data_IF_193151626275
#
_entry.id   IF_193151626275
#
_cell.length_a   1.000
_cell.length_b   1.000
_cell.length_c   1.000
_cell.angle_alpha   90.00
_cell.angle_beta   90.00
_cell.angle_gamma   90.00
#
_symmetry.space_group_name_H-M   'P 1'
#
loop_
_entity.id
_entity.type
_entity.pdbx_description
1 polymer ?
#
# COMPACT_ATOMS: atom_id res chain seq x y z
N UNK A 1 10.10 1.26 9.19
CA UNK A 1 9.40 2.05 8.19
C UNK A 1 9.80 3.57 8.22
N UNK A 2 9.11 4.51 8.98
CA UNK A 2 9.02 5.65 8.80
C UNK A 2 10.33 6.39 8.64
N UNK A 3 11.77 5.95 9.38
CA UNK A 3 13.17 6.52 8.59
C UNK A 3 13.68 6.36 7.72
N UNK A 4 12.89 5.03 6.59
CA UNK A 4 13.47 5.23 5.39
C UNK A 4 12.36 5.96 4.27
N UNK A 5 11.26 6.35 4.78
CA UNK A 5 10.48 7.43 4.25
C UNK A 5 11.29 8.85 4.54
N UNK A 6 11.45 9.05 5.74
CA UNK A 6 12.15 10.41 6.29
C UNK A 6 13.35 10.69 5.76
N UNK A 7 14.04 9.57 5.37
CA UNK A 7 15.24 9.62 4.44
C UNK A 7 14.92 10.42 3.20
N UNK A 8 13.83 9.93 2.32
CA UNK A 8 13.70 10.44 1.11
C UNK A 8 13.41 12.32 1.47
N UNK A 9 13.04 12.64 2.39
CA UNK A 9 13.03 13.97 2.62
C UNK A 9 14.60 14.41 2.60
N UNK A 10 15.45 14.29 3.30
CA UNK A 10 16.70 14.10 3.37
C UNK A 10 17.17 14.13 1.48
N UNK A 11 17.08 13.14 0.85
CA UNK A 11 17.33 12.96 -0.30
C UNK A 11 16.89 13.87 -1.24
N UNK A 12 15.62 14.41 -0.86
CA UNK A 12 15.29 15.90 -1.99
C UNK A 12 15.76 16.61 -1.54
N UNK A 13 16.03 17.02 -0.18
CA UNK A 13 16.96 18.67 -0.13
C UNK A 13 18.34 18.32 -0.67
N UNK A 14 18.77 17.09 -0.52
CA UNK A 14 20.25 17.16 -1.16
C UNK A 14 20.31 17.46 -2.99
N UNK A 15 18.98 16.57 -3.60
CA UNK A 15 19.09 17.07 -5.09
C UNK A 15 18.70 17.92 -4.88
N UNK A 16 18.07 19.28 -4.20
CA UNK A 16 17.92 20.51 -4.50
C UNK A 16 19.23 21.43 -4.46
N UNK A 17 19.60 21.20 -3.33
CA UNK A 17 21.65 21.43 -3.25
C UNK A 17 22.47 21.60 -4.19
N UNK A 18 22.14 20.06 -4.71
CA UNK A 18 22.85 20.04 -6.22
C UNK A 18 22.06 20.73 -7.42
N UNK A 19 21.38 20.56 -7.39
CA UNK A 19 20.38 21.72 -8.62
C UNK A 19 20.49 22.76 -8.60
N UNK A 20 20.83 23.94 -7.33
CA UNK A 20 20.74 24.97 -7.19
C UNK A 20 22.61 25.29 -8.09
N UNK A 21 23.22 24.40 -7.65
CA UNK A 21 24.71 24.74 -8.36
C UNK A 21 24.66 24.05 -9.58
N UNK A 22 23.34 23.78 -10.36
CA UNK A 22 23.47 23.22 -11.82
C UNK A 22 22.48 24.08 -12.50
N UNK A 23 22.55 24.99 -13.24
CA UNK A 23 21.03 25.72 -13.10
C UNK A 23 20.44 25.58 -14.50
N UNK A 24 20.17 24.41 -14.07
CA UNK A 24 18.82 23.54 -14.95
C UNK A 24 17.86 23.89 -14.36
N UNK A 25 16.65 24.96 -14.05
CA UNK A 25 15.68 24.96 -13.55
C UNK A 25 14.52 24.13 -14.32
N UNK A 26 14.19 22.57 -13.89
CA UNK A 26 13.12 22.05 -14.25
C UNK A 26 12.27 21.43 -13.23
N UNK A 27 12.43 21.83 -12.27
CA UNK A 27 11.54 21.41 -11.00
C UNK A 27 10.49 22.39 -11.13
N UNK A 28 8.78 22.08 -11.42
CA UNK A 28 7.81 22.29 -11.66
C UNK A 28 7.72 23.27 -10.48
N UNK A 29 7.08 24.58 -10.24
CA UNK A 29 7.20 25.54 -9.35
C UNK A 29 6.26 24.75 -8.38
N UNK A 30 6.16 24.10 -7.16
CA UNK A 30 5.69 24.05 -6.18
C UNK A 30 4.90 24.37 -5.47
N UNK A 31 3.61 24.69 -5.12
CA UNK A 31 3.37 25.55 -4.66
C UNK A 31 3.10 24.94 -3.14
N UNK A 32 2.92 26.74 -2.16
CA UNK A 32 3.24 26.23 -0.95
C UNK A 32 2.02 25.61 -0.28
N UNK A 33 1.69 24.70 -0.17
CA UNK A 33 1.49 23.40 1.14
C UNK A 33 1.71 23.37 2.31
N UNK A 34 0.66 23.49 2.87
CA UNK A 34 0.93 23.18 4.87
C UNK A 34 1.11 22.42 4.88
N UNK A 35 2.60 21.67 5.55
CA UNK A 35 3.18 20.52 5.64
C UNK A 35 1.69 19.25 6.33
N UNK A 36 1.30 19.59 7.66
CA UNK A 36 0.58 19.26 8.29
C UNK A 36 -0.98 18.49 7.58
N UNK A 37 -1.04 18.73 6.15
CA UNK A 37 -1.75 17.92 5.52
C UNK A 37 -1.86 16.80 5.31
N UNK A 38 -0.22 16.43 5.50
CA UNK A 38 0.19 14.98 5.27
C UNK A 38 -0.09 14.14 6.88
N UNK A 39 -0.24 15.10 8.03
CA UNK A 39 -0.45 14.53 8.75
C UNK A 39 -1.17 12.95 9.09
N UNK A 40 -2.83 13.67 8.23
CA UNK A 40 -3.92 12.37 8.47
C UNK A 40 -3.16 10.81 7.75
N UNK A 41 -2.83 11.15 6.19
CA UNK A 41 -2.02 10.16 5.83
C UNK A 41 -1.42 9.24 7.02
N UNK A 42 0.02 9.68 6.95
CA UNK A 42 0.87 9.76 7.97
C UNK A 42 0.13 9.02 9.08
N UNK A 43 -1.20 9.35 9.96
CA UNK A 43 -1.56 8.41 10.92
C UNK A 43 -2.15 7.52 10.70
N UNK A 44 -2.74 6.99 9.18
CA UNK A 44 -3.65 6.11 8.74
C UNK A 44 -2.06 5.00 8.26
N UNK A 45 -1.57 5.24 7.69
CA UNK A 45 -0.27 4.49 6.98
C UNK A 45 0.15 3.97 8.52
N UNK A 46 0.26 4.80 9.63
CA UNK A 46 1.03 4.14 10.56
C UNK A 46 -0.07 2.87 11.25
N UNK A 47 -1.13 3.73 11.70
CA UNK A 47 -2.75 2.47 12.11
C UNK A 47 -2.57 1.47 11.26
N UNK A 48 -2.41 1.51 9.94
CA UNK A 48 -3.36 0.46 9.17
C UNK A 48 -1.62 -0.76 9.58
N UNK A 49 -0.38 -0.48 8.90
CA UNK A 49 0.60 -1.02 9.16
C UNK A 49 1.01 -1.32 10.62
N UNK A 50 0.62 -0.54 11.46
CA UNK A 50 0.85 -1.51 12.82
C UNK A 50 -0.15 -2.33 13.05
N UNK A 51 -1.36 -2.16 12.66
CA UNK A 51 -2.78 -3.35 12.51
C UNK A 51 -2.06 -4.53 11.87
N UNK A 52 -1.40 -4.67 10.85
CA UNK A 52 -1.11 -5.21 9.60
C UNK A 52 -0.10 -6.57 10.53
N UNK A 53 0.87 -5.39 11.30
CA UNK A 53 1.68 -6.58 11.74
C UNK A 53 1.43 -7.48 13.36
N UNK A 54 0.55 -6.55 13.72
CA UNK A 54 -0.21 -7.62 14.83
C UNK A 54 -0.83 -8.84 13.87
N UNK A 55 -1.66 -7.99 12.97
CA UNK A 55 -2.54 -9.60 12.16
C UNK A 55 -1.67 -10.83 11.84
N UNK A 56 0.09 -10.34 11.71
CA UNK A 56 1.10 -11.03 10.76
C UNK A 56 1.09 -12.28 12.15
N UNK A 57 0.96 -11.63 13.43
CA UNK A 57 1.46 -12.69 14.05
C UNK A 57 0.94 -13.86 14.50
N UNK A 58 -1.11 -13.44 14.01
CA UNK A 58 -1.94 -14.12 14.26
C UNK A 58 -2.62 -15.29 13.01
N UNK A 59 -2.11 -14.42 11.80
CA UNK A 59 -2.54 -15.85 10.83
C UNK A 59 -1.45 -15.94 10.33
N UNK A 60 -1.58 -16.76 8.65
CA UNK A 60 -0.70 -17.43 8.22
C UNK A 60 -0.13 -15.90 7.12
N UNK A 61 1.24 -16.44 6.76
CA UNK A 61 1.85 -15.23 5.91
C UNK A 61 1.62 -15.49 4.37
N UNK A 62 0.50 -16.31 4.01
CA UNK A 62 0.03 -16.49 2.93
C UNK A 62 -1.40 -15.82 2.75
N UNK A 63 -2.37 -16.09 3.76
CA UNK A 63 -3.67 -15.40 3.97
C UNK A 63 -3.33 -13.68 4.35
N UNK A 64 -2.00 -13.26 4.92
CA UNK A 64 -1.56 -12.11 5.22
C UNK A 64 -1.64 -11.18 3.68
N UNK A 65 -0.63 -11.76 2.94
CA UNK A 65 -0.62 -11.42 1.48
C UNK A 65 -2.15 -11.40 0.52
N UNK A 66 -2.79 -12.51 1.13
CA UNK A 66 -3.78 -12.53 -0.08
C UNK A 66 -5.37 -11.50 0.53
N UNK A 67 -5.13 -11.66 1.57
CA UNK A 67 -6.03 -10.61 2.18
C UNK A 67 -5.86 -9.33 2.03
N UNK A 68 -4.72 -8.81 2.04
CA UNK A 68 -4.28 -7.39 1.21
C UNK A 68 -5.08 -7.24 0.21
N UNK A 69 -5.25 -8.23 -0.99
CA UNK A 69 -6.26 -7.97 -2.19
C UNK A 69 -7.14 -7.27 -1.68
N UNK A 70 -7.82 -7.15 -0.78
CA UNK A 70 -9.23 -6.58 0.10
C UNK A 70 -8.93 -5.09 0.02
N UNK A 71 -7.69 -4.30 -0.38
CA UNK A 71 -7.33 -3.07 -0.54
C UNK A 71 -8.12 -2.20 -1.88
N UNK A 72 -8.15 -3.06 -2.88
CA UNK A 72 -8.92 -2.54 -4.13
C UNK A 72 -10.39 -2.38 -3.88
N UNK A 73 -11.15 -3.13 -2.68
CA UNK A 73 -12.72 -3.04 -2.90
C UNK A 73 -12.75 -1.31 -2.18
N UNK A 74 -12.09 -1.41 -1.17
CA UNK A 74 -12.14 -0.26 -0.49
C UNK A 74 -11.55 1.30 -1.18
N UNK A 75 -10.41 1.11 -2.17
CA UNK A 75 -9.73 2.08 -2.56
C UNK A 75 -10.83 2.31 -3.64
N UNK A 76 -11.46 1.42 -4.05
CA UNK A 76 -12.42 2.14 -5.67
C UNK A 76 -13.77 2.26 -4.84
N UNK A 77 -13.82 2.38 -3.79
CA UNK A 77 -15.36 2.77 -3.64
C UNK A 77 -14.82 4.55 -2.80
N UNK A 78 -14.20 4.72 -2.22
CA UNK A 78 -13.37 5.48 -1.50
C UNK A 78 -13.22 6.86 -2.41
N UNK A 79 -12.43 6.05 -3.98
CA UNK A 79 -12.28 7.09 -5.23
C UNK A 79 -13.17 7.93 -5.26
N UNK A 80 -14.61 6.93 -5.78
CA UNK A 80 -15.36 7.69 -5.74
C UNK A 80 -16.60 8.78 -5.14
N UNK A 81 -16.27 8.28 -3.59
CA UNK A 81 -16.82 8.70 -2.50
C UNK A 81 -16.08 10.55 -2.55
N UNK A 82 -14.78 10.13 -2.44
CA UNK A 82 -13.61 11.33 -2.02
C UNK A 82 -13.15 12.24 -3.45
N UNK A 83 -12.61 11.08 -4.65
CA UNK A 83 -12.44 12.06 -5.96
C UNK A 83 -13.56 12.34 -7.26
N UNK A 84 -14.90 11.50 -6.65
CA UNK A 84 -15.70 11.90 -7.75
C UNK A 84 -15.60 10.95 -9.35
N UNK A 85 -14.98 9.84 -8.94
CA UNK A 85 -14.56 9.00 -9.84
C UNK A 85 -15.60 8.34 -10.58
N UNK A 86 -16.45 8.19 -11.49
CA UNK A 86 -17.19 6.81 -12.15
C UNK A 86 -16.51 6.00 -12.29
N UNK A 87 -16.63 4.72 -11.70
CA UNK A 87 -16.64 2.96 -11.89
C UNK A 87 -16.75 2.80 -13.37
N UNK A 88 -15.95 2.00 -13.61
CA UNK A 88 -16.96 0.91 -15.03
C UNK A 88 -16.98 -0.09 -14.66
N UNK A 89 -18.07 -1.09 -15.30
CA UNK A 89 -18.86 -1.95 -15.23
C UNK A 89 -17.52 -3.07 -15.05
N UNK A 90 -16.90 -3.15 -15.84
CA UNK A 90 -15.61 -4.31 -15.42
C UNK A 90 -14.93 -4.26 -14.29
N UNK A 91 -14.82 -2.70 -13.48
CA UNK A 91 -14.35 -2.12 -12.31
C UNK A 91 -15.18 -2.72 -11.04
N UNK A 92 -16.87 -2.89 -11.23
CA UNK A 92 -17.66 -3.21 -10.10
C UNK A 92 -17.72 -5.01 -10.68
N UNK A 93 -17.43 -5.55 -11.70
CA UNK A 93 -17.18 -6.80 -11.76
C UNK A 93 -16.00 -7.25 -11.24
N UNK A 94 -14.72 -6.57 -10.93
CA UNK A 94 -13.59 -6.52 -10.59
C UNK A 94 -13.75 -7.07 -9.32
N UNK A 95 -14.15 -6.06 -8.59
CA UNK A 95 -14.57 -5.66 -6.89
C UNK A 95 -15.30 -6.98 -6.21
N UNK A 96 -16.28 -7.60 -7.34
CA UNK A 96 -17.16 -8.37 -6.92
C UNK A 96 -16.70 -9.58 -7.23
N UNK A 97 -15.74 -9.81 -8.09
CA UNK A 97 -14.90 -11.14 -8.15
C UNK A 97 -13.76 -10.80 -6.91
N UNK A 98 -12.93 -10.00 -6.11
CA UNK A 98 -12.13 -9.96 -5.68
C UNK A 98 -13.42 -10.17 -3.79
N UNK A 99 -14.20 -10.09 -3.71
CA UNK A 99 -15.19 -10.18 -2.43
C UNK A 99 -15.28 -11.42 -2.44
N UNK A 100 -15.86 -12.25 -3.89
CA UNK A 100 -15.82 -13.52 -3.63
C UNK A 100 -14.37 -14.41 -3.65
N UNK A 101 -13.71 -13.90 -3.90
CA UNK A 101 -11.98 -14.60 -3.59
C UNK A 101 -11.55 -14.53 -2.34
N UNK A 102 -11.73 -13.12 -1.73
CA UNK A 102 -12.10 -13.18 -0.01
C UNK A 102 -12.23 -13.83 0.69
N UNK A 103 -13.65 -14.32 0.58
CA UNK A 103 -14.40 -15.00 1.17
C UNK A 103 -13.85 -16.51 0.96
N UNK A 104 -13.94 -16.99 -0.56
CA UNK A 104 -13.08 -18.14 -0.88
C UNK A 104 -11.71 -18.82 0.27
N UNK A 105 -11.15 -17.34 0.20
CA UNK A 105 -9.86 -17.81 1.08
C UNK A 105 -10.39 -17.87 2.56
N UNK A 106 -10.98 -17.18 3.02
CA UNK A 106 -11.52 -16.87 4.62
C UNK A 106 -12.09 -18.43 5.26
N UNK A 107 -12.71 -18.61 4.38
CA UNK A 107 -12.96 -20.22 4.21
C UNK A 107 -12.31 -21.26 4.75
N UNK A 108 -11.44 -21.00 3.25
CA UNK A 108 -9.98 -21.77 3.17
C UNK A 108 -9.36 -21.87 4.76
N UNK A 109 -9.17 -20.74 5.35
CA UNK A 109 -8.14 -20.59 6.30
C UNK A 109 -9.36 -21.80 7.56
N UNK A 110 -10.86 -21.09 7.72
CA UNK A 110 -11.64 -21.85 8.85
C UNK A 110 -11.26 -22.98 8.66
N UNK A 111 -11.75 -23.91 7.34
CA UNK A 111 -11.79 -25.26 7.03
C UNK A 111 -10.44 -25.86 7.51
N UNK A 112 -9.08 -25.27 6.96
CA UNK A 112 -7.90 -26.00 7.25
C UNK A 112 -7.37 -25.99 8.86
N UNK A 113 -7.92 -25.30 10.04
CA UNK A 113 -7.61 -25.35 10.89
C UNK A 113 -8.77 -25.69 11.93
N UNK A 114 -9.34 -26.53 11.48
CA UNK A 114 -10.97 -26.88 12.39
C UNK A 114 -10.62 -27.83 13.55
N UNK A 115 -9.21 -28.89 13.69
CA UNK A 115 -9.21 -29.38 14.49
C UNK A 115 -8.40 -28.24 16.12
N UNK A 116 -8.47 -27.30 16.02
CA UNK A 116 -8.09 -26.75 17.43
C UNK A 116 -8.62 -25.39 17.59
N UNK A 117 -10.23 -25.13 18.10
CA UNK A 117 -11.04 -24.22 18.49
C UNK A 117 -10.29 -23.01 19.31
N UNK A 118 -8.89 -23.16 19.70
CA UNK A 118 -8.55 -21.67 19.78
C UNK A 118 -7.44 -21.36 18.76
N UNK A 119 -6.87 -21.91 18.13
CA UNK A 119 -6.24 -21.58 16.98
C UNK A 119 -7.36 -20.90 15.88
N UNK A 120 -8.51 -21.61 16.18
CA UNK A 120 -9.62 -20.96 14.85
C UNK A 120 -9.82 -19.30 15.78
N UNK A 121 -9.79 -18.96 16.59
CA UNK A 121 -10.88 -17.64 17.04
C UNK A 121 -9.32 -16.79 16.88
N UNK A 122 -8.00 -16.98 17.11
CA UNK A 122 -7.13 -16.25 16.37
C UNK A 122 -7.26 -15.93 15.38
N UNK A 123 -7.00 -16.87 14.57
CA UNK A 123 -6.84 -16.40 12.87
C UNK A 123 -8.12 -16.29 12.40
N UNK A 124 -9.39 -16.22 12.46
CA UNK A 124 -10.45 -15.29 12.56
C UNK A 124 -9.99 -13.52 12.84
N UNK A 125 -9.71 -13.76 13.76
CA UNK A 125 -9.29 -12.13 14.80
C UNK A 125 -8.08 -11.66 13.83
N UNK A 126 -6.69 -12.33 13.76
CA UNK A 126 -5.92 -12.12 12.64
C UNK A 126 -7.08 -11.13 10.97
N UNK A 127 -7.53 -12.68 10.74
CA UNK A 127 -8.42 -11.62 9.20
C UNK A 127 -9.32 -10.74 9.33
N UNK A 128 -9.75 -10.30 10.19
CA UNK A 128 -10.81 -9.69 10.52
C UNK A 128 -9.85 -7.88 10.91
N UNK A 129 -8.81 -8.33 11.33
CA UNK A 129 -7.89 -7.48 11.64
C UNK A 129 -7.35 -7.04 10.18
N UNK A 130 -6.61 -7.65 9.60
CA UNK A 130 -6.44 -7.53 8.34
C UNK A 130 -7.39 -6.69 7.40
N UNK A 131 -8.45 -7.41 7.28
CA UNK A 131 -9.56 -5.93 6.45
C UNK A 131 -9.54 -5.13 6.81
N UNK A 132 -9.82 -4.95 8.52
CA UNK A 132 -9.84 -3.70 9.13
C UNK A 132 -8.36 -2.78 8.67
N UNK A 133 -7.06 -3.32 8.78
CA UNK A 133 -6.30 -2.50 8.26
C UNK A 133 -6.01 -1.64 6.60
N UNK A 134 -7.27 -2.72 6.03
CA UNK A 134 -7.18 -2.58 4.49
C UNK A 134 -8.26 -1.47 4.43
N UNK A 135 -8.72 -1.38 5.17
CA UNK A 135 -9.79 -0.22 4.94
C UNK A 135 -9.38 1.26 5.24
N UNK A 136 -8.21 1.28 6.02
CA UNK A 136 -7.61 2.23 6.90
C UNK A 136 -6.43 2.78 5.61
N UNK A 137 -5.53 1.76 5.16
CA UNK A 137 -4.54 1.94 4.51
C UNK A 137 -5.14 2.21 2.85
N UNK A 138 -6.69 1.92 2.51
CA UNK A 138 -7.27 2.63 0.83
C UNK A 138 -7.89 3.81 1.42
N UNK A 139 -8.33 4.50 2.53
CA UNK A 139 -8.04 5.69 3.42
C UNK A 139 -7.21 6.88 2.73
N UNK A 140 -5.50 6.25 3.40
CA UNK A 140 -4.58 6.38 3.24
C UNK A 140 -4.08 6.66 1.45
N UNK A 141 -3.88 6.04 0.49
CA UNK A 141 -4.26 5.91 -0.45
C UNK A 141 -4.82 6.91 -1.49
N UNK A 142 -6.16 7.09 -1.04
CA UNK A 142 -7.45 8.01 -1.40
C UNK A 142 -6.44 9.45 -1.09
N UNK A 143 -6.29 9.50 0.18
CA UNK A 143 -6.31 10.88 0.76
C UNK A 143 -4.69 11.50 0.20
N UNK A 144 -3.58 10.64 -0.20
CA UNK A 144 -2.88 10.72 -0.74
C UNK A 144 -2.26 11.12 -2.52
N UNK A 145 -3.43 10.40 -2.77
CA UNK A 145 -3.70 10.61 -4.32
C UNK A 145 -4.70 11.99 -4.54
N UNK A 146 -5.57 12.75 -3.50
CA UNK A 146 -6.40 14.05 -3.41
C UNK A 146 -5.16 14.73 -3.12
N UNK A 147 -4.09 14.78 -2.03
CA UNK A 147 -3.54 15.84 -1.85
C UNK A 147 -1.86 15.89 -3.10
N UNK A 148 -1.49 15.04 -3.64
CA UNK A 148 -0.38 14.74 -3.94
C UNK A 148 -1.16 15.38 -5.46
N UNK A 149 -2.31 15.46 -6.31
CA UNK A 149 -2.34 15.50 -7.72
C UNK A 149 -3.00 17.74 -6.87
N UNK A 150 -3.75 17.51 -6.41
CA UNK A 150 -4.41 19.00 -6.14
C UNK A 150 -3.22 19.92 -5.16
N UNK A 151 -2.36 19.64 -4.97
CA UNK A 151 -0.94 20.82 -4.63
C UNK A 151 0.57 20.67 -5.76
N UNK A 152 0.30 19.65 -6.32
CA UNK A 152 1.85 18.98 -7.30
C UNK A 152 2.56 18.70 -6.66
N UNK A 153 2.37 17.60 -5.56
CA UNK A 153 3.82 17.46 -4.00
C UNK A 153 4.68 16.88 -5.20
N UNK A 154 6.17 16.54 -5.02
CA UNK A 154 7.19 16.47 -5.77
C UNK A 154 7.32 15.07 -4.73
N UNK A 155 6.87 13.79 -5.40
CA UNK A 155 6.97 12.36 -4.47
C UNK A 155 7.80 12.01 -3.55
N UNK A 156 8.97 12.37 -3.68
CA UNK A 156 9.93 12.47 -2.30
C UNK A 156 9.35 13.65 -1.36
N UNK A 157 8.87 14.29 -1.26
CA UNK A 157 8.86 15.16 -0.45
C UNK A 157 7.56 15.01 0.25
N UNK A 158 6.20 14.32 -0.55
CA UNK A 158 5.56 13.84 0.26
C UNK A 158 5.78 12.80 0.95
N UNK A 159 6.53 11.74 0.32
CA UNK A 159 6.98 10.83 1.33
C UNK A 159 7.71 10.87 2.34
N UNK A 160 8.60 12.28 2.25
CA UNK A 160 9.43 12.70 3.71
C UNK A 160 8.75 13.38 4.30
N UNK A 161 7.66 14.30 4.00
CA UNK A 161 6.93 14.11 5.38
C UNK A 161 5.86 13.74 6.32
N UNK A 162 5.63 12.56 5.31
CA UNK A 162 4.73 11.41 5.98
C UNK A 162 5.31 10.68 6.98
N UNK A 163 6.86 10.53 6.25
CA UNK A 163 7.76 9.79 6.87
C UNK A 163 8.32 10.72 8.22
N UNK A 164 8.52 11.72 8.33
CA UNK A 164 8.77 12.75 9.50
C UNK A 164 7.53 12.47 10.46
N UNK A 165 6.39 12.71 9.99
CA UNK A 165 5.35 12.95 11.19
C UNK A 165 5.27 11.48 11.62
N UNK A 166 5.60 9.89 10.83
CA UNK A 166 5.32 9.07 11.33
C UNK A 166 6.26 8.24 12.20
N UNK A 167 7.54 8.75 12.08
CA UNK A 167 8.96 9.07 12.93
C UNK A 167 8.83 9.47 13.92
N UNK A 168 8.45 10.63 14.17
CA UNK A 168 8.12 11.68 15.68
C UNK A 168 7.01 10.89 16.31
N UNK A 169 5.96 10.34 15.59
CA UNK A 169 4.57 9.98 16.55
C UNK A 169 4.99 8.61 16.85
N UNK A 170 5.54 7.65 16.00
CA UNK A 170 6.00 6.41 16.73
C UNK A 170 6.90 6.29 17.63
N UNK A 171 7.98 7.31 17.50
CA UNK A 171 9.13 7.63 18.50
C UNK A 171 8.44 7.93 19.83
N UNK A 172 7.35 8.58 19.83
CA UNK A 172 6.44 9.35 21.13
C UNK A 172 5.85 7.74 21.80
N UNK A 173 5.24 7.13 20.61
CA UNK A 173 4.44 6.16 20.66
C UNK A 173 5.36 5.11 21.47
N UNK A 174 6.51 4.62 21.24
CA UNK A 174 7.78 3.38 22.03
C UNK A 174 7.70 4.00 23.34
N UNK A 175 7.77 5.06 23.83
CA UNK A 175 7.87 4.91 25.18
C UNK A 175 6.86 5.01 26.42
N UNK A 176 5.42 4.83 25.98
CA UNK A 176 4.23 4.35 26.53
C UNK A 176 4.45 2.96 26.00
N UNK A 177 4.54 2.08 24.72
CA UNK A 177 4.71 1.03 24.59
C UNK A 177 6.02 0.17 25.22
N UNK A 178 7.03 0.59 25.63
CA UNK A 178 7.81 -0.31 26.58
C UNK A 178 7.22 0.31 28.21
N UNK A 179 6.30 0.74 28.62
CA UNK A 179 6.04 -0.18 30.35
C UNK A 179 4.42 -0.88 29.86
N UNK A 180 4.17 -0.62 29.15
CA UNK A 180 2.86 -1.57 28.97
C UNK A 180 3.14 -3.09 28.80
N UNK A 181 2.46 -4.05 29.66
CA UNK A 181 2.49 -5.21 29.88
C UNK A 181 1.65 -5.92 28.70
N UNK A 182 2.30 -6.78 27.93
CA UNK A 182 1.50 -7.30 26.78
C UNK A 182 1.08 -8.74 26.25
N UNK A 183 1.43 -9.52 27.98
CA UNK A 183 1.12 -10.98 28.26
C UNK A 183 1.87 -11.37 27.03
N UNK A 184 0.72 -12.50 26.31
CA UNK A 184 0.81 -13.32 25.93
C UNK A 184 1.54 -13.36 24.26
N UNK A 185 1.55 -11.81 24.20
CA UNK A 185 1.94 -10.70 22.69
C UNK A 185 2.89 -10.72 22.46
N UNK A 186 4.09 -10.89 23.88
CA UNK A 186 5.35 -10.32 24.09
C UNK A 186 6.11 -11.37 23.85
N UNK A 187 6.93 -11.20 23.04
CA UNK A 187 8.54 -12.23 23.38
C UNK A 187 9.25 -12.25 23.52
N UNK A 188 9.31 -10.32 24.52
CA UNK A 188 10.55 -10.08 24.88
C UNK A 188 10.89 -10.36 26.19
N UNK A 189 12.19 -10.49 26.82
CA UNK A 189 12.53 -10.75 28.33
C UNK A 189 11.71 -10.04 29.20
N UNK A 190 10.83 -8.60 29.09
CA UNK A 190 10.66 -7.95 29.99
C UNK A 190 9.03 -8.56 29.89
N UNK A 191 8.36 -8.82 28.69
CA UNK A 191 6.97 -9.36 28.39
C UNK A 191 6.30 -7.77 28.05
N UNK A 192 6.96 -6.53 27.77
CA UNK A 192 6.29 -5.39 27.45
C UNK A 192 6.18 -6.00 25.93
N UNK A 193 4.82 -4.29 25.45
CA UNK A 193 4.34 -4.91 24.12
C UNK A 193 5.60 -4.55 23.40
N UNK A 194 6.72 -3.58 23.72
CA UNK A 194 8.18 -2.97 22.52
C UNK A 194 9.29 -3.07 23.96
N UNK A 195 10.26 -3.59 23.35
CA UNK A 195 11.67 -3.40 24.18
C UNK A 195 12.43 -2.90 23.26
N UNK A 196 12.38 -1.52 22.76
CA UNK A 196 12.91 -0.68 21.51
C UNK A 196 14.95 -0.69 22.40
N UNK A 197 14.68 -0.56 23.61
CA UNK A 197 16.22 -0.93 23.80
C UNK A 197 17.47 -1.70 23.91
N UNK A 198 16.21 -3.01 24.03
CA UNK A 198 16.59 -4.51 23.54
C UNK A 198 17.02 -4.35 22.12
N UNK A 199 16.42 -3.98 21.64
CA UNK A 199 16.51 -3.98 19.85
C UNK A 199 17.63 -3.57 19.57
N UNK A 200 18.16 -2.02 20.11
CA UNK A 200 19.11 -1.20 19.86
C UNK A 200 20.52 -2.00 20.52
N UNK A 201 20.29 -2.89 21.70
CA UNK A 201 21.64 -3.42 22.17
C UNK A 201 21.41 -5.03 21.00
N UNK A 202 20.60 -5.61 20.47
CA UNK A 202 21.39 -6.39 19.78
C UNK A 202 21.71 -6.23 18.37
N UNK A 203 21.04 -4.94 17.89
CA UNK A 203 21.83 -4.17 16.39
C UNK A 203 23.23 -3.78 16.86
N UNK A 204 23.75 -3.48 17.89
CA UNK A 204 25.39 -3.61 18.24
C UNK A 204 25.78 -4.70 18.28
N UNK A 205 25.29 -5.82 18.78
CA UNK A 205 26.23 -7.07 18.80
C UNK A 205 26.05 -7.75 17.93
N UNK A 206 25.21 -7.51 16.81
CA UNK A 206 25.44 -8.42 15.42
C UNK A 206 24.99 -7.58 14.49
N UNK A 207 26.39 -7.73 14.02
CA UNK A 207 26.70 -6.45 12.57
C UNK A 207 25.29 -7.15 11.52
N UNK A 208 24.77 -8.15 11.02
CA UNK A 208 24.30 -8.87 10.34
C UNK A 208 22.97 -8.36 10.79
N UNK A 209 21.97 -8.37 11.89
CA UNK A 209 21.11 -7.33 11.85
C UNK A 209 21.08 -6.37 11.71
N UNK A 210 22.15 -5.32 11.47
CA UNK A 210 22.70 -4.18 11.02
C UNK A 210 22.34 -3.84 10.09
N UNK A 211 22.88 -5.11 9.04
CA UNK A 211 22.72 -5.08 7.53
C UNK A 211 21.79 -5.20 7.14
N UNK A 212 20.76 -6.03 7.27
CA UNK A 212 19.08 -6.00 7.10
C UNK A 212 18.58 -5.28 7.48
N UNK A 213 18.62 -4.44 8.49
CA UNK A 213 18.19 -3.99 8.84
C UNK A 213 18.16 -2.31 7.87
N UNK A 214 19.46 -2.01 7.96
CA UNK A 214 19.43 -0.91 6.74
C UNK A 214 18.80 -1.48 5.22
N UNK A 215 19.36 -2.76 4.76
CA UNK A 215 18.61 -3.51 3.64
C UNK A 215 16.84 -2.96 3.70
N UNK A 216 16.35 -2.95 4.41
CA UNK A 216 15.23 -2.95 4.39
C UNK A 216 14.82 -1.52 4.58
N UNK A 217 15.30 -0.40 5.34
CA UNK A 217 15.39 0.52 5.31
C UNK A 217 15.27 1.47 4.12
N UNK A 218 16.57 0.80 3.26
CA UNK A 218 16.76 1.18 1.97
C UNK A 218 15.22 0.61 1.25
N UNK A 219 14.95 0.05 0.88
CA UNK A 219 14.20 -0.98 0.43
C UNK A 219 12.62 -0.07 0.36
N UNK A 220 12.50 -0.05 1.44
CA UNK A 220 11.14 0.86 2.14
C UNK A 220 11.26 2.00 1.49
N UNK A 221 12.06 3.10 1.63
CA UNK A 221 12.76 4.16 0.75
C UNK A 221 11.97 3.99 -0.94
N UNK A 222 12.99 3.40 -0.99
CA UNK A 222 12.77 3.16 -2.41
C UNK A 222 10.86 2.33 -2.99
N UNK A 223 10.06 1.55 -2.22
CA UNK A 223 8.92 1.15 -2.64
C UNK A 223 8.05 2.32 -2.27
N UNK A 224 8.19 3.56 -1.26
CA UNK A 224 7.10 4.15 -0.95
C UNK A 224 7.12 5.48 -1.93
N UNK A 225 8.44 5.82 -2.46
CA UNK A 225 8.86 6.53 -3.56
C UNK A 225 8.40 6.05 -4.86
N UNK A 226 8.61 5.48 -5.33
CA UNK A 226 8.07 4.48 -6.33
C UNK A 226 6.61 4.47 -6.46
N UNK A 227 5.91 4.03 -5.15
CA UNK A 227 4.43 3.73 -5.00
C UNK A 227 3.74 5.31 -5.24
N UNK A 228 4.66 6.24 -4.62
CA UNK A 228 3.58 7.94 -4.86
C UNK A 228 3.90 8.54 -6.22
N UNK A 229 5.03 7.99 -6.98
CA UNK A 229 5.32 8.15 -8.01
C UNK A 229 4.66 7.71 -9.39
N UNK A 230 3.66 6.59 -9.05
CA UNK A 230 3.02 6.18 -10.10
C UNK A 230 1.55 6.58 -9.41
N UNK A 231 1.63 6.62 -8.44
CA UNK A 231 0.13 7.32 -7.78
C UNK A 231 0.13 8.77 -8.23
N UNK A 232 1.21 9.67 -8.34
CA UNK A 232 0.82 10.62 -9.33
C UNK A 232 1.02 10.99 -10.89
N UNK A 233 1.26 9.85 -11.31
CA UNK A 233 1.97 10.11 -12.75
C UNK A 233 0.47 9.11 -13.19
N UNK A 234 0.04 8.20 -12.63
CA UNK A 234 -1.22 7.28 -13.32
C UNK A 234 -2.56 7.15 -12.70
N UNK A 235 -2.39 6.91 -11.33
CA UNK A 235 -3.49 6.86 -10.17
C UNK A 235 -3.23 5.63 -8.89
N UNK A 236 -3.96 6.10 -7.85
CA UNK A 236 -3.98 5.14 -6.89
C UNK A 236 -4.35 3.85 -7.44
N UNK A 237 -5.42 3.90 -8.33
CA UNK A 237 -5.69 2.34 -8.46
C UNK A 237 -4.46 1.25 -9.22
N UNK A 238 -3.65 2.20 -10.20
CA UNK A 238 -2.17 2.10 -11.09
C UNK A 238 -1.36 1.34 -9.70
N UNK A 239 -1.25 1.87 -8.77
CA UNK A 239 -0.45 1.56 -7.38
C UNK A 239 -0.62 -0.21 -6.98
N UNK A 240 -2.78 0.27 -7.07
CA UNK A 240 -2.68 -1.25 -6.20
C UNK A 240 -2.28 -2.29 -7.05
N UNK A 241 -2.96 -2.42 -8.29
CA UNK A 241 -1.96 -3.31 -9.17
C UNK A 241 -0.68 -4.13 -9.12
N UNK A 242 -0.19 -2.94 -9.20
CA UNK A 242 1.62 -3.21 -8.79
C UNK A 242 1.73 -3.94 -7.52
N UNK A 243 0.76 -3.60 -6.38
CA UNK A 243 0.80 -3.95 -5.15
C UNK A 243 0.53 -5.42 -4.94
N UNK A 244 -0.76 -6.01 -6.00
CA UNK A 244 -1.08 -7.25 -6.44
C UNK A 244 -0.09 -7.87 -6.75
N UNK A 245 0.65 -7.14 -7.95
CA UNK A 245 1.88 -8.16 -8.86
C UNK A 245 2.40 -8.95 -7.89
N UNK A 246 2.75 -7.89 -7.00
CA UNK A 246 3.98 -8.35 -5.71
C UNK A 246 3.70 -9.63 -4.99
N UNK A 247 1.79 -9.34 -4.23
CA UNK A 247 1.44 -10.44 -3.19
C UNK A 247 1.34 -11.87 -3.94
N UNK A 248 1.26 -11.91 -5.67
CA UNK A 248 1.47 -13.03 -6.90
C UNK A 248 2.91 -13.76 -6.73
N UNK A 249 3.51 -12.69 -6.52
CA UNK A 249 5.14 -13.36 -6.91
C UNK A 249 6.01 -13.38 -5.45
N UNK A 250 5.72 -12.82 -4.31
CA UNK A 250 6.16 -13.55 -3.07
C UNK A 250 5.22 -14.68 -2.46
N UNK A 251 4.06 -15.19 -3.08
CA UNK A 251 3.60 -16.20 -2.87
C UNK A 251 3.74 -17.38 -3.87
N UNK A 252 4.44 -17.08 -4.66
CA UNK A 252 4.77 -18.11 -6.00
C UNK A 252 5.90 -18.64 -5.40
N UNK A 253 6.67 -17.70 -5.52
CA UNK A 253 8.43 -17.98 -4.36
C UNK A 253 8.29 -18.69 -3.25
N UNK A 254 7.48 -18.32 -2.26
CA UNK A 254 7.15 -19.36 -0.54
C UNK A 254 6.70 -20.55 -1.26
N UNK A 255 5.98 -20.93 -1.78
CA UNK A 255 5.27 -22.46 -2.66
C UNK A 255 6.81 -22.99 -3.28
N UNK A 256 7.44 -22.07 -3.81
CA UNK A 256 8.85 -22.93 -4.66
C UNK A 256 9.50 -23.29 -3.92
N UNK A 257 9.80 -22.43 -2.56
CA UNK A 257 10.90 -22.78 -1.51
C UNK A 257 10.26 -23.73 -0.39
N UNK A 258 9.19 -24.40 -0.53
CA UNK A 258 8.56 -24.95 0.49
C UNK A 258 8.01 -24.60 1.99
N UNK A 259 8.19 -22.95 1.45
CA UNK A 259 7.78 -22.17 3.22
C UNK A 259 6.21 -22.35 3.52
N UNK A 260 5.58 -22.61 2.77
CA UNK A 260 3.87 -22.80 3.24
C UNK A 260 3.84 -24.20 2.18
N UNK A 261 2.81 -24.62 2.93
CA UNK A 261 1.98 -25.83 2.79
C UNK A 261 0.86 -25.44 1.96
N UNK A 262 0.84 -26.55 0.27
CA UNK A 262 -0.03 -26.50 -0.40
C UNK A 262 -1.94 -26.78 -0.25
N UNK A 263 -2.27 -25.82 0.22
CA UNK A 263 -3.78 -25.96 0.51
C UNK A 263 -4.80 -25.54 -1.48
N UNK A 264 -5.52 -26.31 -1.48
CA UNK A 264 -6.27 -25.94 -3.05
C UNK A 264 -7.10 -25.59 -3.08
N UNK A 265 -7.98 -25.04 -2.19
CA UNK A 265 -8.86 -24.27 -1.62
C UNK A 265 -7.98 -22.62 -1.77
N UNK A 266 -7.37 -22.37 -0.44
CA UNK A 266 -6.76 -21.31 -1.05
C UNK A 266 -6.28 -20.70 -2.54
N UNK A 267 -5.54 -21.72 -3.30
CA UNK A 267 -5.27 -21.19 -4.69
C UNK A 267 -6.41 -20.73 -5.22
N UNK A 268 -7.29 -21.49 -4.82
CA UNK A 268 -9.01 -21.00 -6.35
C UNK A 268 -9.32 -19.67 -5.21
N UNK A 269 -9.53 -19.67 -4.24
CA UNK A 269 -9.37 -18.36 -3.96
C UNK A 269 -8.52 -16.85 -4.34
N UNK A 270 -6.96 -17.72 -4.34
CA UNK A 270 -5.67 -16.79 -4.89
C UNK A 270 -6.54 -16.32 -6.31
N UNK A 271 -6.98 -17.31 -7.16
CA UNK A 271 -6.61 -16.73 -8.82
C UNK A 271 -8.21 -16.35 -8.80
N UNK A 272 -9.14 -16.34 -8.28
CA UNK A 272 -9.97 -15.46 -8.09
C UNK A 272 -10.20 -14.20 -7.66
N UNK A 273 -9.34 -14.01 -6.76
CA UNK A 273 -8.40 -12.34 -6.03
C UNK A 273 -8.05 -12.27 -7.25
N UNK A 274 -6.92 -12.45 -8.27
CA UNK A 274 -5.96 -12.36 -9.37
C UNK A 274 -6.90 -12.19 -10.79
N UNK A 275 -8.17 -12.68 -10.43
CA UNK A 275 -8.81 -12.18 -11.63
C UNK A 275 -9.57 -11.32 -11.57
N UNK A 276 -10.05 -11.28 -10.10
CA UNK A 276 -11.00 -9.97 -10.15
C UNK A 276 -10.34 -8.63 -9.75
N UNK A 277 -8.71 -8.47 -9.70
CA UNK A 277 -7.56 -7.62 -9.75
C UNK A 277 -7.54 -7.21 -10.98
N UNK A 278 -7.59 -7.76 -12.12
CA UNK A 278 -7.01 -8.18 -13.61
C UNK A 278 -8.40 -7.44 -14.32
N UNK A 279 -9.65 -8.03 -13.81
CA UNK A 279 -10.73 -7.13 -14.62
C UNK A 279 -10.77 -6.05 -14.24
N UNK A 280 -10.38 -5.17 -12.64
CA UNK A 280 -10.68 -3.98 -12.16
C UNK A 280 -9.76 -3.26 -13.31
N UNK A 281 -8.80 -3.74 -13.40
CA UNK A 281 -7.81 -2.65 -13.95
C UNK A 281 -7.54 -2.78 -15.74
N UNK A 282 -8.77 -3.75 -16.24
CA UNK A 282 -9.04 -3.44 -17.36
C UNK A 282 -8.20 -4.63 -18.45
N UNK A 283 -7.29 -5.44 -17.41
CA UNK A 283 -6.32 -6.07 -18.47
C UNK A 283 -7.33 -7.40 -19.19
N UNK A 284 -7.99 -7.47 -19.02
CA UNK A 284 -8.94 -8.27 -19.72
C UNK A 284 -9.20 -7.52 -21.82
N UNK A 285 -8.84 -6.28 -21.39
CA UNK A 285 -9.03 -5.39 -22.85
C UNK A 285 -7.55 -5.77 -23.80
N UNK A 286 -6.57 -6.16 -23.59
CA UNK A 286 -5.41 -6.62 -24.13
C UNK A 286 -5.59 -8.09 -24.26
N UNK A 287 -5.57 -8.77 -23.23
CA UNK A 287 -6.12 -10.40 -23.12
C UNK A 287 -7.16 -10.41 -24.19
N UNK A 288 -8.09 -10.02 -24.58
CA UNK A 288 -9.22 -10.25 -25.25
C UNK A 288 -8.71 -9.60 -26.58
N UNK A 289 -7.92 -8.59 -26.86
CA UNK A 289 -7.30 -8.38 -28.13
C UNK A 289 -6.34 -8.70 -28.84
N UNK A 290 -5.67 -9.32 -28.31
CA UNK A 290 -4.85 -10.53 -28.14
C UNK A 290 -4.81 -11.87 -28.67
N UNK A 291 -6.57 -12.71 -27.84
CA UNK A 291 -6.98 -13.25 -28.31
C UNK A 291 -7.92 -13.07 -29.90
N UNK A 292 -8.66 -11.45 -29.39
CA UNK A 292 -8.96 -11.18 -30.97
C UNK A 292 -8.66 -10.66 -32.20
N UNK A 293 -7.29 -11.34 -32.25
CA UNK A 293 -6.65 -10.75 -33.47
C UNK A 293 -7.44 -10.46 -34.84
N UNK A 294 -7.83 -9.51 -34.77
CA UNK A 294 -8.97 -9.51 -35.73
C UNK A 294 -9.91 -7.93 -35.42
N UNK A 295 -9.71 -7.27 -33.99
CA UNK A 295 -10.86 -6.19 -34.67
C UNK A 295 -9.87 -5.28 -33.26
N UNK A 296 -9.51 -3.77 -34.08
CA UNK A 296 -9.20 -2.46 -33.43
C UNK A 296 -10.06 -1.93 -32.93
N UNK A 297 -10.17 -1.56 -31.52
CA UNK A 297 -10.88 -0.12 -31.14
C UNK A 297 -9.99 0.49 -31.27
N UNK A 298 -10.07 1.81 -31.57
CA UNK A 298 -9.05 2.59 -31.65
C UNK A 298 -8.96 3.60 -30.34
N UNK A 299 -7.30 3.82 -29.77
CA UNK A 299 -7.17 4.63 -28.25
C UNK A 299 -6.99 5.87 -29.17
N UNK A 300 -7.61 7.25 -28.62
CA UNK A 300 -7.49 8.37 -28.71
C UNK A 300 -8.86 9.75 -28.02
N UNK A 301 -9.92 8.81 -27.76
CA UNK A 301 -11.11 9.66 -27.67
C UNK A 301 -10.70 10.54 -25.87
N UNK A 302 -10.02 9.65 -25.02
CA UNK A 302 -10.21 9.95 -23.28
C UNK A 302 -8.65 10.70 -23.31
N UNK A 303 -7.72 11.07 -23.74
CA UNK A 303 -7.03 11.75 -23.42
C UNK A 303 -7.30 13.58 -24.10
N UNK A 304 -8.21 13.27 -25.16
CA UNK A 304 -8.29 14.69 -25.31
C UNK A 304 -9.32 15.68 -24.69
N UNK A 305 -10.36 14.90 -24.04
CA UNK A 305 -11.56 15.18 -23.59
C UNK A 305 -10.88 16.09 -22.09
N UNK A 306 -9.63 15.85 -21.95
CA UNK A 306 -8.93 16.24 -20.47
C UNK A 306 -8.11 17.01 -20.68
N UNK A 307 -7.95 17.64 -22.24
CA UNK A 307 -7.42 18.58 -22.46
C UNK A 307 -8.17 19.75 -23.45
N UNK A 308 -9.23 19.21 -23.69
CA UNK A 308 -10.23 20.43 -23.87
C UNK A 308 -11.38 21.11 -23.13
N UNK A 309 -11.19 20.43 -21.87
CA UNK A 309 -11.83 21.94 -20.88
C UNK A 309 -11.15 22.17 -19.95
N UNK A 310 -10.20 23.00 -20.63
CA UNK A 310 -10.02 24.09 -19.91
C UNK A 310 -9.00 25.47 -20.63
N UNK A 311 -9.79 25.56 -22.31
CA UNK A 311 -9.39 26.96 -22.97
C UNK A 311 -10.70 27.14 -23.19
N UNK A 312 -11.61 27.95 -22.72
CA UNK A 312 -12.13 29.35 -22.90
C UNK A 312 -10.92 30.79 -23.43
N UNK A 313 -11.04 30.98 -24.39
CA UNK A 313 -10.55 32.11 -24.87
C UNK A 313 -11.22 32.98 -23.78
N UNK A 314 -11.16 34.36 -23.05
CA UNK A 314 -11.36 35.03 -22.88
C UNK A 314 -10.76 36.42 -23.69
N UNK A 315 -12.07 36.60 -24.52
CA UNK A 315 -11.77 38.12 -25.14
C UNK A 315 -11.83 38.11 -26.73
N UNK A 316 -13.34 37.49 -27.43
CA UNK A 316 -12.87 38.80 -28.28
C UNK A 316 -14.43 39.40 -28.16
N UNK A 317 -14.63 40.80 -28.90
CA UNK A 317 -15.69 41.91 -28.87
C UNK A 317 -16.54 41.74 -29.58
N UNK A 318 -17.90 41.94 -28.98
CA UNK A 318 -18.69 43.63 -29.68
C UNK A 318 -19.72 44.46 -28.50
#
# INVERSE_FOLDING_TARGET
>A
MFLGEFSCLAAFYLLQCRATGQSVSSVDPQQPFNPLLFLPPALCDMTGTSLMYVALNMTSASSFQMLRGAVIIFTGLFSVAFLGRRLVPSQWLGILATIAGLVVVGLADLLSKQDNQHKLSEVITGDLLIIMAQVIVAIQMVLEEKFVYKHNVHPLRAVGTEGLFGFVILSLLLVPMYYIPAGSFSGNPKGTLEDALDAFCQLGKQPLIALALLGNISSIAFFNFAGISVTKELSATTRMVLDSLRTVVIWALSLALGWETFHPLQILGFLILLTGTALYNGLHHPLLACLSRGWHPAPEAERERLLDGNRTPINETN
#
